data_IF_162107048295
#
_entry.id   IF_162107048295
#
_cell.length_a   1.000
_cell.length_b   1.000
_cell.length_c   1.000
_cell.angle_alpha   90.00
_cell.angle_beta   90.00
_cell.angle_gamma   90.00
#
_symmetry.space_group_name_H-M   'P 1'
#
loop_
_entity.id
_entity.type
_entity.pdbx_description
1 polymer ?
#
# COMPACT_ATOMS: atom_id res chain seq x y z
N UNK A 1 6.17 16.51 -12.35
CA UNK A 1 6.44 15.34 -11.81
C UNK A 1 8.20 14.79 -11.75
N UNK A 2 8.55 13.91 -11.16
CA UNK A 2 9.73 13.64 -10.86
C UNK A 2 9.00 12.09 -11.56
N UNK A 3 10.05 11.22 -12.08
CA UNK A 3 9.47 9.94 -12.00
C UNK A 3 9.81 8.78 -10.79
N UNK A 4 8.77 8.90 -10.22
CA UNK A 4 8.23 7.51 -9.36
C UNK A 4 9.25 6.06 -9.73
N UNK A 5 9.89 6.00 -9.40
CA UNK A 5 10.63 4.50 -9.78
C UNK A 5 10.53 3.26 -8.18
N UNK A 6 10.17 3.77 -7.06
CA UNK A 6 9.56 2.99 -5.81
C UNK A 6 8.11 3.62 -5.36
N UNK A 7 7.59 2.35 -4.77
CA UNK A 7 6.37 2.85 -4.13
C UNK A 7 6.30 3.42 -3.33
N UNK A 8 7.38 3.16 -2.75
CA UNK A 8 7.46 4.18 -1.01
C UNK A 8 7.99 5.43 -0.57
N UNK A 9 8.31 5.95 -2.26
CA UNK A 9 8.35 7.09 -2.41
C UNK A 9 6.95 8.46 -2.70
N UNK A 10 5.80 7.41 -3.15
CA UNK A 10 4.60 7.74 -3.03
C UNK A 10 4.07 8.68 -1.78
N UNK A 11 3.45 10.06 -1.69
CA UNK A 11 3.64 10.49 -0.36
C UNK A 11 2.05 9.65 -0.09
N UNK A 12 1.10 9.08 -0.66
CA UNK A 12 0.25 8.61 -0.11
C UNK A 12 0.57 6.77 0.23
N UNK A 13 1.33 6.35 -0.01
CA UNK A 13 1.96 5.10 0.46
C UNK A 13 2.56 5.64 2.37
N UNK A 14 3.58 6.97 2.25
CA UNK A 14 4.06 7.33 3.33
C UNK A 14 3.11 7.44 4.34
N UNK A 15 1.42 8.52 3.84
CA UNK A 15 0.06 8.15 4.28
C UNK A 15 -0.26 7.21 4.93
N UNK A 16 -0.33 5.89 4.28
CA UNK A 16 -0.43 5.08 4.85
C UNK A 16 0.06 4.13 5.85
N UNK A 17 1.21 4.36 5.19
CA UNK A 17 2.18 3.29 6.15
C UNK A 17 2.16 4.15 7.59
N UNK A 18 2.32 5.27 7.91
CA UNK A 18 1.99 6.42 9.25
C UNK A 18 0.70 5.70 9.98
N UNK A 19 -0.27 5.66 9.11
CA UNK A 19 -1.74 5.24 9.52
C UNK A 19 -1.82 3.64 9.99
N UNK A 20 -1.52 2.74 9.30
CA UNK A 20 -1.35 1.80 9.77
C UNK A 20 -0.25 1.13 10.91
N UNK A 21 0.45 1.91 10.95
CA UNK A 21 1.55 2.03 12.33
C UNK A 21 0.48 2.11 13.51
N UNK A 22 0.01 3.02 13.34
CA UNK A 22 -0.83 3.73 14.49
C UNK A 22 -1.82 2.44 14.84
N UNK A 23 -2.72 1.86 13.74
CA UNK A 23 -3.26 0.98 13.37
C UNK A 23 -2.83 -0.20 14.61
N UNK A 24 -1.64 -0.73 13.93
CA UNK A 24 -0.82 -1.67 14.38
C UNK A 24 -0.25 -1.47 15.99
N UNK A 25 -0.49 -0.51 16.33
CA UNK A 25 0.32 0.14 18.20
C UNK A 25 -1.12 -0.11 18.76
N UNK A 26 -2.42 0.20 18.11
CA UNK A 26 -3.59 0.21 18.93
C UNK A 26 -4.00 -1.07 19.00
N UNK A 27 -3.77 -2.02 18.11
CA UNK A 27 -4.21 -3.91 18.21
C UNK A 27 -3.24 -4.07 18.89
N UNK A 28 -2.04 -3.78 19.48
CA UNK A 28 -0.94 -4.33 20.34
C UNK A 28 -1.31 -3.53 21.59
N UNK A 29 -2.23 -2.70 22.20
CA UNK A 29 -2.49 -2.14 23.47
C UNK A 29 -3.19 -2.90 24.48
N UNK A 30 -3.56 -2.95 25.69
CA UNK A 30 -3.87 -4.65 26.45
C UNK A 30 -5.09 -4.23 26.18
N UNK A 31 -6.19 -3.33 26.04
CA UNK A 31 -7.31 -3.32 25.47
C UNK A 31 -8.09 -4.14 24.73
N UNK A 32 -7.40 -4.22 23.82
CA UNK A 32 -7.50 -4.46 22.25
C UNK A 32 -7.22 -6.10 21.80
N UNK A 33 -5.81 -6.04 22.73
CA UNK A 33 -5.06 -7.67 22.02
C UNK A 33 -5.77 -8.50 22.85
N UNK A 34 -6.78 -8.29 23.56
CA UNK A 34 -7.45 -9.78 24.12
C UNK A 34 -8.79 -10.07 22.89
N UNK A 35 -9.22 -9.32 22.13
CA UNK A 35 -10.76 -9.28 21.26
C UNK A 35 -9.93 -10.12 19.92
N UNK A 36 -9.72 -11.36 19.93
CA UNK A 36 -8.88 -11.41 18.60
C UNK A 36 -9.47 -11.21 17.93
N UNK A 37 -10.85 -11.24 17.56
CA UNK A 37 -11.19 -11.47 16.17
C UNK A 37 -11.45 -10.06 15.67
N UNK A 38 -11.30 -8.66 16.60
CA UNK A 38 -11.17 -7.04 16.09
C UNK A 38 -9.96 -6.99 15.95
N UNK A 39 -8.91 -8.12 16.47
CA UNK A 39 -7.10 -7.63 16.27
C UNK A 39 -7.37 -8.39 14.45
N UNK A 40 -7.33 -9.16 14.52
CA UNK A 40 -7.25 -10.16 13.43
C UNK A 40 -7.85 -9.61 11.80
N UNK A 41 -9.35 -8.80 12.13
CA UNK A 41 -9.30 -7.78 11.21
C UNK A 41 -8.91 -6.58 10.75
N UNK A 42 -8.58 -5.82 12.16
CA UNK A 42 -7.66 -4.67 11.97
C UNK A 42 -6.58 -4.76 10.94
N UNK A 43 -5.72 -5.90 11.80
CA UNK A 43 -4.19 -6.51 11.21
C UNK A 43 -4.65 -6.81 9.85
N UNK A 44 -5.22 -7.49 9.35
CA UNK A 44 -5.59 -8.08 7.85
C UNK A 44 -5.79 -6.52 6.96
N UNK A 45 -6.62 -6.05 7.12
CA UNK A 45 -7.21 -3.83 6.65
C UNK A 45 -5.95 -3.81 6.68
N UNK A 46 -5.12 -3.44 7.77
CA UNK A 46 -3.84 -2.87 7.74
C UNK A 46 -2.29 -3.21 6.79
N UNK A 47 -2.18 -4.69 6.53
CA UNK A 47 -1.49 -5.19 5.71
C UNK A 47 -2.15 -5.15 4.03
N UNK A 48 -3.48 -5.11 4.51
CA UNK A 48 -4.56 -5.18 2.73
C UNK A 48 -4.11 -3.53 2.09
N UNK A 49 -3.88 -2.60 3.00
CA UNK A 49 -3.24 -1.03 2.87
C UNK A 49 -2.03 -1.29 2.21
N UNK A 50 -0.77 -1.53 2.60
CA UNK A 50 0.04 -1.72 2.06
C UNK A 50 0.64 -2.45 0.50
N UNK A 51 -0.02 -3.75 1.35
CA UNK A 51 0.35 -4.87 -0.11
C UNK A 51 -0.39 -4.34 -1.39
N UNK A 52 -1.93 -3.72 -1.39
CA UNK A 52 -2.14 -3.23 -2.58
C UNK A 52 -1.67 -2.27 -3.22
N UNK A 53 -1.61 -1.58 -2.43
CA UNK A 53 -0.60 -0.43 -2.95
C UNK A 53 0.35 -0.69 -3.82
N UNK A 54 1.37 -1.91 -2.93
CA UNK A 54 2.64 -2.35 -4.15
C UNK A 54 2.49 -2.91 -4.68
N UNK A 55 1.70 -3.79 -4.97
CA UNK A 55 0.65 -4.94 -5.99
C UNK A 55 0.24 -4.20 -7.06
N UNK A 56 -0.74 -3.23 -6.81
CA UNK A 56 -0.75 -2.23 -8.11
C UNK A 56 0.43 -1.39 -8.93
N UNK A 57 1.48 -0.81 -7.96
CA UNK A 57 2.34 -0.26 -8.77
C UNK A 57 2.89 -1.05 -9.47
N UNK A 58 3.13 -2.45 -8.64
CA UNK A 58 3.95 -3.32 -9.58
C UNK A 58 3.96 -3.82 -11.00
N UNK A 59 2.22 -4.20 -10.94
CA UNK A 59 1.36 -4.04 -12.06
C UNK A 59 1.16 -3.31 -13.05
N UNK A 60 1.29 -3.74 -14.31
CA UNK A 60 1.62 -2.56 -15.62
C UNK A 60 0.30 -2.01 -15.85
N UNK A 61 0.94 -1.07 -15.77
CA UNK A 61 -0.14 0.24 -16.80
C UNK A 61 -1.57 1.12 -15.38
N UNK A 62 -1.87 2.07 -15.96
CA UNK A 62 -2.37 2.85 -14.69
C UNK A 62 -4.02 2.38 -14.55
N UNK A 63 -4.30 2.06 -15.25
CA UNK A 63 -5.99 1.17 -14.98
C UNK A 63 -5.65 -0.30 -13.61
N UNK A 64 -4.78 -0.87 -13.61
CA UNK A 64 -4.21 -1.68 -12.48
C UNK A 64 -4.53 -1.27 -11.45
N UNK A 65 -3.16 0.02 -11.82
CA UNK A 65 -2.88 0.47 -10.41
C UNK A 65 -3.76 0.96 -9.83
N UNK A 66 -4.74 2.04 -10.39
CA UNK A 66 -6.24 2.87 -9.93
C UNK A 66 -6.85 1.76 -9.67
N UNK A 67 -7.08 0.22 -9.86
CA UNK A 67 -7.91 -0.66 -9.52
C UNK A 67 -7.32 -1.03 -7.96
N UNK A 68 -6.04 -1.30 -7.89
CA UNK A 68 -5.48 -1.66 -6.79
C UNK A 68 -5.67 -0.51 -5.31
N UNK A 69 -5.30 0.64 -5.71
CA UNK A 69 -5.90 2.05 -4.87
C UNK A 69 -7.00 1.71 -4.41
N UNK A 70 -8.41 1.59 -5.46
CA UNK A 70 -9.25 1.70 -5.02
C UNK A 70 -9.85 0.35 -3.88
N UNK A 71 -8.89 -0.46 -3.51
CA UNK A 71 -8.53 -1.84 -2.47
C UNK A 71 -8.41 -1.13 -1.29
N UNK A 72 -6.88 -0.14 -1.51
CA UNK A 72 -6.07 0.47 -0.59
C UNK A 72 -7.43 1.23 0.13
N UNK A 73 -8.01 2.09 -0.62
CA UNK A 73 -9.00 2.99 -0.18
C UNK A 73 -9.86 2.19 0.49
N UNK A 74 -10.69 0.89 0.12
CA UNK A 74 -11.61 0.17 0.99
C UNK A 74 -11.01 -0.44 2.52
N UNK A 75 -9.80 -0.59 2.35
CA UNK A 75 -9.40 -1.18 3.68
C UNK A 75 -8.90 -0.19 4.20
N UNK A 76 -8.46 1.12 4.27
CA UNK A 76 -8.57 2.71 4.99
C UNK A 76 -9.94 2.48 5.09
N UNK A 77 -10.93 2.71 5.04
CA UNK A 77 -12.22 2.76 5.31
C UNK A 77 -12.81 1.93 6.18
N UNK A 78 -12.49 0.44 5.62
CA UNK A 78 -12.41 -0.79 7.32
C UNK A 78 -11.73 0.15 8.42
N UNK A 79 -10.72 0.42 8.47
CA UNK A 79 -9.75 0.74 9.24
C UNK A 79 -10.60 2.17 9.80
N UNK A 80 -11.03 2.68 9.83
CA UNK A 80 -11.95 4.07 10.12
C UNK A 80 -13.19 3.30 10.57
N UNK A 81 -13.70 2.73 10.09
CA UNK A 81 -15.30 1.56 10.70
C UNK A 81 -14.67 1.07 12.22
N UNK A 82 -13.66 0.29 12.21
CA UNK A 82 -13.91 -0.63 13.04
C UNK A 82 -13.27 0.42 14.48
N UNK A 83 -12.50 1.24 14.60
CA UNK A 83 -12.23 2.15 15.84
C UNK A 83 -13.72 2.72 16.44
N UNK A 84 -14.15 3.31 15.72
CA UNK A 84 -15.80 3.38 16.15
C UNK A 84 -16.53 2.64 17.11
N UNK A 85 -16.78 1.39 16.30
CA UNK A 85 -16.91 0.28 17.14
C UNK A 85 -15.88 -0.01 18.53
N UNK A 86 -14.81 0.37 18.49
CA UNK A 86 -13.98 -0.02 19.77
C UNK A 86 -14.47 1.52 20.31
N UNK A 87 -14.72 2.64 20.44
CA UNK A 87 -15.31 3.95 21.12
C UNK A 87 -16.84 3.08 21.67
N UNK A 88 -17.62 2.60 21.22
CA UNK A 88 -18.95 2.33 21.04
C UNK A 88 -18.67 1.08 22.24
N UNK A 89 -18.03 -0.20 22.39
CA UNK A 89 -17.95 -0.49 23.52
C UNK A 89 -16.63 -0.40 24.71
N UNK A 90 -16.52 0.80 24.73
CA UNK A 90 -15.29 1.63 25.59
C UNK A 90 -14.07 0.72 25.77
N UNK A 91 -13.35 0.23 24.77
CA UNK A 91 -12.30 -0.48 24.05
C UNK A 91 -11.05 0.90 24.09
N UNK A 92 -11.14 2.10 23.33
CA UNK A 92 -10.26 3.19 23.55
C UNK A 92 -11.15 4.55 23.41
N UNK A 93 -10.34 5.28 24.12
CA UNK A 93 -11.13 7.03 24.00
C UNK A 93 -11.26 7.51 22.81
N UNK A 94 -12.62 8.29 22.49
CA UNK A 94 -12.71 9.45 21.49
C UNK A 94 -11.96 9.87 21.10
N UNK A 95 -11.02 10.86 22.03
CA UNK A 95 -10.03 11.42 21.23
C UNK A 95 -8.94 10.23 20.40
N UNK A 96 -8.29 9.18 20.71
CA UNK A 96 -7.66 8.37 19.96
C UNK A 96 -8.79 8.26 18.65
N UNK A 97 -9.70 7.79 18.94
CA UNK A 97 -10.57 7.79 17.36
C UNK A 97 -10.24 8.48 16.81
N UNK A 98 -10.27 10.01 17.30
CA UNK A 98 -10.07 11.31 16.09
C UNK A 98 -8.81 11.75 15.86
N UNK A 99 -8.06 10.98 16.72
CA UNK A 99 -6.42 11.04 16.15
C UNK A 99 -5.93 10.28 14.67
N UNK A 100 -6.66 8.96 14.91
CA UNK A 100 -6.42 8.04 13.89
C UNK A 100 -7.47 8.37 12.86
N UNK A 101 -8.91 8.77 12.67
CA UNK A 101 -9.72 9.16 11.75
C UNK A 101 -8.76 10.26 10.70
N UNK A 102 -8.70 11.41 11.40
CA UNK A 102 -7.36 12.48 10.63
C UNK A 102 -6.00 12.15 9.98
N UNK A 103 -5.72 11.22 10.33
CA UNK A 103 -4.65 9.93 9.44
C UNK A 103 -5.71 9.77 8.94
N UNK A 104 -6.73 8.76 8.52
CA UNK A 104 -7.18 8.07 7.81
C UNK A 104 -7.49 8.92 6.50
N UNK A 105 -8.22 10.11 6.99
CA UNK A 105 -8.74 10.89 5.89
C UNK A 105 -7.20 11.57 5.10
N UNK A 106 -6.24 12.34 5.67
CA UNK A 106 -5.15 12.32 5.05
C UNK A 106 -5.11 11.44 4.12
N UNK A 107 -4.80 9.95 4.54
CA UNK A 107 -4.34 8.62 2.80
C UNK A 107 -5.20 8.58 2.22
N UNK A 108 -6.70 8.82 2.53
CA UNK A 108 -7.74 8.19 1.72
C UNK A 108 -7.44 9.61 0.82
N UNK A 109 -7.29 10.95 0.79
CA UNK A 109 -7.03 12.03 0.38
C UNK A 109 -6.30 11.96 -0.83
N UNK A 110 -5.21 11.35 -0.21
CA UNK A 110 -4.10 11.50 -0.80
C UNK A 110 -3.90 9.78 -1.87
N UNK A 111 -4.53 8.85 -1.57
CA UNK A 111 -5.20 7.89 -2.64
C UNK A 111 -5.85 8.56 -3.58
N UNK A 112 -6.81 8.68 -2.88
CA UNK A 112 -7.94 9.71 -3.96
C UNK A 112 -7.02 10.50 -5.22
N UNK A 113 -6.40 11.71 -4.40
CA UNK A 113 -5.54 12.63 -5.83
C UNK A 113 -4.53 11.66 -6.76
N UNK A 114 -4.13 10.53 -6.30
CA UNK A 114 -3.34 9.65 -6.79
C UNK A 114 -4.08 8.99 -8.19
N UNK A 115 -4.93 8.60 -7.21
CA UNK A 115 -5.93 7.97 -8.78
C UNK A 115 -6.88 9.13 -9.77
N UNK A 116 -6.34 10.24 -9.52
CA UNK A 116 -7.70 10.63 -10.00
C UNK A 116 -6.05 11.28 -11.41
N UNK A 117 -5.14 11.57 -10.34
CA UNK A 117 -3.53 11.94 -11.70
C UNK A 117 -3.74 10.78 -12.72
N UNK A 118 -3.32 9.83 -11.91
CA UNK A 118 -3.48 8.11 -12.83
C UNK A 118 -4.62 7.59 -14.00
N UNK A 119 -5.58 8.74 -13.68
CA UNK A 119 -7.09 8.74 -14.80
C UNK A 119 -6.72 9.66 -15.92
N UNK A 120 -5.96 10.84 -15.58
CA UNK A 120 -6.00 12.06 -16.41
C UNK A 120 -4.31 11.63 -17.14
N UNK A 121 -3.46 10.95 -16.83
CA UNK A 121 -2.60 11.07 -17.15
C UNK A 121 -2.72 10.00 -18.63
N UNK A 122 -2.19 10.47 -19.58
CA UNK A 122 -2.42 9.93 -21.27
C UNK A 122 -1.00 9.22 -21.32
N UNK A 123 -0.12 8.77 -20.27
CA UNK A 123 1.07 7.79 -20.45
C UNK A 123 0.28 6.32 -20.43
N UNK A 124 -0.53 5.77 -21.15
CA UNK A 124 -1.07 4.80 -21.52
C UNK A 124 0.66 4.20 -21.10
N UNK A 125 0.14 3.03 -20.69
CA UNK A 125 1.28 1.24 -20.79
C UNK A 125 2.61 1.69 -19.54
N UNK A 126 2.99 2.64 -19.31
CA UNK A 126 4.56 3.21 -18.73
C UNK A 126 4.19 3.68 -17.59
N UNK A 127 4.22 3.41 -16.24
CA UNK A 127 4.18 3.34 -15.00
C UNK A 127 5.80 3.93 -15.15
N UNK A 128 6.57 3.19 -15.54
CA UNK A 128 8.41 3.44 -15.44
C UNK A 128 9.05 2.58 -16.86
N UNK A 129 9.60 3.56 -16.94
CA UNK A 129 10.93 2.96 -17.96
C UNK A 129 11.85 1.97 -16.82
N UNK A 130 11.53 0.77 -17.29
CA UNK A 130 12.40 -0.45 -16.21
C UNK A 130 13.57 -0.40 -17.53
N UNK A 131 14.88 0.67 -17.35
CA UNK A 131 15.99 0.13 -18.05
C UNK A 131 16.05 -1.44 -18.12
N UNK A 132 15.73 -2.23 -19.41
CA UNK A 132 16.31 -3.30 -19.22
C UNK A 132 17.41 -3.14 -19.70
N UNK A 133 18.18 -4.00 -18.68
CA UNK A 133 19.49 -4.14 -18.41
C UNK A 133 19.70 -5.04 -19.68
N UNK A 134 20.90 -5.20 -21.15
CA UNK A 134 20.63 -6.16 -21.69
C UNK A 134 21.21 -7.15 -21.63
N UNK A 135 20.65 -8.59 -21.54
CA UNK A 135 20.50 -9.64 -21.25
C UNK A 135 22.32 -10.18 -21.25
N UNK A 136 22.86 -9.94 -20.64
CA UNK A 136 24.51 -10.72 -20.63
C UNK A 136 24.40 -11.72 -21.74
N UNK A 137 25.16 -11.26 -22.81
CA UNK A 137 24.81 -11.87 -24.35
C UNK A 137 25.96 -13.52 -24.03
N UNK A 138 25.53 -14.95 -23.48
CA UNK A 138 25.93 -15.93 -23.13
C UNK A 138 27.14 -16.25 -24.04
N UNK A 139 28.01 -16.21 -23.20
CA UNK A 139 29.58 -16.54 -24.03
C UNK A 139 29.41 -18.14 -24.63
N UNK A 140 29.49 -18.03 -26.11
CA UNK A 140 29.83 -19.39 -26.70
C UNK A 140 30.63 -19.95 -25.97
N UNK A 141 30.81 -21.03 -25.27
CA UNK A 141 31.83 -21.79 -25.18
C UNK A 141 32.40 -22.03 -26.30
N UNK A 142 33.47 -21.80 -26.47
CA UNK A 142 34.35 -22.10 -27.53
C UNK A 142 34.89 -23.73 -27.58
N UNK A 143 34.67 -24.42 -28.12
CA UNK A 143 34.84 -26.34 -28.01
C UNK A 143 36.15 -25.77 -28.22
N UNK A 144 37.05 -26.50 -27.47
CA UNK A 144 38.49 -26.46 -27.69
C UNK A 144 38.75 -28.20 -28.00
N UNK A 145 38.56 -28.32 -29.57
CA UNK A 145 38.88 -29.48 -30.26
C UNK A 145 40.36 -30.34 -30.09
N UNK A 146 40.24 -31.39 -29.16
CA UNK A 146 41.54 -32.14 -28.49
C UNK A 146 42.16 -32.56 -29.85
N UNK A 147 43.78 -32.09 -29.78
CA UNK A 147 44.55 -32.99 -30.88
C UNK A 147 45.26 -34.38 -29.94
N UNK A 148 45.25 -34.94 -30.79
CA UNK A 148 45.66 -36.88 -30.68
C UNK A 148 47.19 -36.78 -30.11
#
# INVERSE_FOLDING_TARGET
MANITDFRDFQAFKACRVFTREIGLLIRSVPLRRNRSLVDQMERASISVLSNFAEGFERDGNAEFTRFLSFCKGSVGELRAQPIYCVDIELIEQERYEALDLMAETAARLLGGLTRYLKTSNKAGRKYVRRSQPIPKRRRRMSVKGRA
#
